data_IF_704108102550
#
_entry.id   IF_704108102550
#
_cell.length_a   1.000
_cell.length_b   1.000
_cell.length_c   1.000
_cell.angle_alpha   90.00
_cell.angle_beta   90.00
_cell.angle_gamma   90.00
#
_symmetry.space_group_name_H-M   'P 1'
#
loop_
_entity.id
_entity.type
_entity.pdbx_description
1 polymer ?
#
# COMPACT_ATOMS: atom_id res chain seq x y z
N UNK A 1 -22.80 -42.97 -19.23
CA UNK A 1 -21.35 -43.18 -19.07
C UNK A 1 -21.05 -42.17 -20.05
N UNK A 2 -20.05 -41.33 -20.12
CA UNK A 2 -19.30 -40.55 -18.41
C UNK A 2 -18.52 -39.27 -18.87
N UNK A 3 -19.08 -38.54 -18.03
CA UNK A 3 -18.25 -36.94 -18.88
C UNK A 3 -17.18 -37.11 -18.09
N UNK A 4 -16.02 -36.36 -18.72
CA UNK A 4 -14.45 -36.40 -18.35
C UNK A 4 -14.23 -35.06 -19.01
N UNK A 5 -14.22 -33.80 -18.36
CA UNK A 5 -13.19 -32.60 -18.19
C UNK A 5 -11.94 -32.60 -17.87
N UNK A 6 -10.91 -32.45 -19.14
CA UNK A 6 -9.75 -32.07 -18.92
C UNK A 6 -9.62 -31.13 -18.14
N UNK A 7 -9.06 -31.16 -16.42
CA UNK A 7 -8.46 -30.36 -15.53
C UNK A 7 -7.33 -29.29 -15.75
N UNK A 8 -7.73 -28.31 -14.78
CA UNK A 8 -6.68 -26.74 -14.73
C UNK A 8 -6.85 -25.73 -15.44
N UNK A 9 -7.88 -25.15 -14.76
CA UNK A 9 -7.56 -23.92 -15.14
C UNK A 9 -6.57 -23.08 -14.01
N UNK A 10 -5.54 -23.54 -15.05
CA UNK A 10 -4.03 -22.62 -14.65
C UNK A 10 -4.12 -21.38 -14.13
N UNK A 11 -4.60 -20.68 -13.17
CA UNK A 11 -4.49 -19.67 -12.32
C UNK A 11 -3.50 -19.17 -13.01
N UNK A 12 -3.96 -17.69 -13.96
CA UNK A 12 -2.62 -16.51 -14.05
C UNK A 12 -2.37 -16.46 -12.71
N UNK A 13 -0.92 -17.09 -12.18
CA UNK A 13 -0.11 -16.47 -10.80
C UNK A 13 0.45 -15.92 -11.90
N UNK A 14 -0.12 -14.42 -11.73
CA UNK A 14 0.80 -12.79 -12.04
C UNK A 14 2.10 -13.59 -11.36
N UNK A 15 3.48 -13.87 -12.13
CA UNK A 15 4.66 -14.04 -11.63
C UNK A 15 5.59 -13.13 -12.22
N UNK A 16 5.58 -11.86 -11.94
CA UNK A 16 6.42 -10.83 -12.46
C UNK A 16 8.34 -11.08 -11.54
N UNK A 17 9.03 -10.97 -12.40
CA UNK A 17 10.16 -11.06 -12.29
C UNK A 17 10.59 -9.74 -12.28
N UNK A 18 12.02 -9.00 -12.13
CA UNK A 18 12.37 -8.28 -10.63
C UNK A 18 12.16 -6.93 -10.74
N UNK A 19 11.84 -6.88 -9.03
CA UNK A 19 11.55 -5.97 -8.55
C UNK A 19 11.92 -4.17 -9.02
N UNK A 20 12.17 -3.61 -10.44
CA UNK A 20 12.72 -2.79 -10.24
C UNK A 20 12.40 -1.14 -11.31
N UNK A 21 10.64 -1.94 -11.83
CA UNK A 21 9.90 -1.23 -12.50
C UNK A 21 9.16 -0.41 -11.61
N UNK A 22 8.91 1.27 -11.76
CA UNK A 22 8.18 2.15 -11.13
C UNK A 22 6.56 1.52 -11.42
N UNK A 23 5.68 0.91 -10.65
CA UNK A 23 4.52 0.76 -11.35
C UNK A 23 3.13 2.03 -10.70
N UNK A 24 2.54 2.73 -12.19
CA UNK A 24 1.51 3.61 -11.34
C UNK A 24 0.31 3.13 -10.84
N UNK A 25 -0.01 4.24 -9.83
CA UNK A 25 -1.09 3.68 -8.82
C UNK A 25 -2.21 5.27 -9.56
N UNK A 26 -3.14 5.13 -9.67
CA UNK A 26 -4.32 6.35 -10.31
C UNK A 26 -5.38 6.41 -9.34
N UNK A 27 -5.06 7.56 -8.19
CA UNK A 27 -6.39 7.66 -7.55
C UNK A 27 -7.42 8.53 -8.35
N UNK A 28 -8.98 7.86 -8.08
CA UNK A 28 -9.91 8.47 -8.87
C UNK A 28 -10.94 8.73 -7.87
N UNK A 29 -11.22 10.21 -7.59
CA UNK A 29 -12.29 10.38 -6.72
C UNK A 29 -13.99 10.02 -7.33
N UNK A 30 -14.77 9.78 -6.26
CA UNK A 30 -15.69 9.25 -6.41
C UNK A 30 -16.84 9.85 -5.69
N UNK A 31 -17.56 11.18 -5.89
CA UNK A 31 -18.04 11.43 -4.49
C UNK A 31 -18.82 10.92 -3.93
N UNK A 32 -19.90 9.42 -4.63
CA UNK A 32 -20.56 8.72 -3.87
C UNK A 32 -20.29 8.09 -2.75
N UNK A 33 -19.03 7.62 -3.39
CA UNK A 33 -18.47 6.95 -2.25
C UNK A 33 -17.19 7.43 -1.54
N UNK A 34 -17.48 8.89 -1.65
CA UNK A 34 -16.04 9.53 -0.76
C UNK A 34 -17.09 10.00 0.17
N UNK A 35 -18.20 9.99 0.24
CA UNK A 35 -18.92 10.20 1.19
C UNK A 35 -19.43 9.33 2.40
N UNK A 36 -18.82 7.78 2.21
CA UNK A 36 -19.48 6.88 3.07
C UNK A 36 -18.62 6.82 3.80
N UNK A 37 -17.16 6.45 3.63
CA UNK A 37 -16.08 5.73 3.96
C UNK A 37 -15.00 6.39 3.76
N UNK A 38 -14.29 6.95 4.99
CA UNK A 38 -12.78 7.50 4.54
C UNK A 38 -12.20 6.43 3.93
N UNK A 39 -11.45 6.95 2.81
CA UNK A 39 -11.02 5.90 1.85
C UNK A 39 -9.62 5.86 2.80
N UNK A 40 -8.61 5.15 2.09
CA UNK A 40 -7.00 4.50 2.88
C UNK A 40 -6.80 4.19 1.64
N UNK A 41 -5.23 4.25 1.29
CA UNK A 41 -4.41 4.08 0.32
C UNK A 41 -2.72 3.61 0.98
N UNK A 42 -2.51 2.36 1.26
CA UNK A 42 -1.31 1.64 1.10
C UNK A 42 -0.34 1.62 0.17
N UNK A 43 0.69 2.03 1.06
CA UNK A 43 1.77 1.67 -0.11
C UNK A 43 2.98 0.65 0.36
N UNK A 44 2.76 -0.53 -0.28
CA UNK A 44 3.54 -1.57 0.51
C UNK A 44 5.28 -1.31 0.01
N UNK A 45 6.15 -0.91 1.04
CA UNK A 45 7.61 -0.84 0.38
C UNK A 45 8.49 -1.89 0.48
N UNK A 46 9.87 -2.20 0.41
CA UNK A 46 11.21 -2.80 1.36
C UNK A 46 11.74 -2.23 1.89
N UNK A 47 11.88 -0.84 1.90
CA UNK A 47 12.35 -0.08 2.63
C UNK A 47 11.86 1.00 2.94
N UNK A 48 10.81 1.58 4.17
CA UNK A 48 10.20 2.26 4.68
C UNK A 48 11.03 3.33 5.60
N UNK A 49 11.97 3.19 6.23
CA UNK A 49 13.10 4.36 6.61
C UNK A 49 13.46 5.20 5.54
N UNK A 50 13.69 4.84 4.07
CA UNK A 50 14.23 5.98 3.32
C UNK A 50 13.28 6.93 2.89
N UNK A 51 11.73 6.14 2.37
CA UNK A 51 10.83 7.26 2.11
C UNK A 51 10.30 7.80 3.25
N UNK A 52 10.40 7.51 4.92
CA UNK A 52 10.32 8.39 5.84
C UNK A 52 11.24 9.74 6.02
N UNK A 53 12.03 9.47 5.77
CA UNK A 53 13.86 10.36 5.99
C UNK A 53 13.35 11.39 4.51
N UNK A 54 13.38 10.75 3.15
CA UNK A 54 12.59 11.84 2.57
C UNK A 54 11.50 12.62 2.58
N UNK A 55 10.02 11.65 2.93
CA UNK A 55 9.02 12.87 2.99
C UNK A 55 9.04 13.72 4.28
N UNK A 56 9.49 13.30 5.33
CA UNK A 56 9.63 14.28 6.50
C UNK A 56 10.81 15.49 6.25
N UNK A 57 11.68 14.97 5.62
CA UNK A 57 12.31 16.17 4.89
C UNK A 57 11.84 17.54 4.21
N UNK A 58 11.13 16.87 3.02
CA UNK A 58 10.24 17.62 2.19
C UNK A 58 9.16 18.29 2.28
N UNK A 59 8.20 17.52 3.07
CA UNK A 59 7.07 17.84 3.56
C UNK A 59 6.02 17.50 4.62
N UNK A 60 6.95 18.02 6.13
CA UNK A 60 6.82 17.05 7.13
C UNK A 60 5.18 17.62 7.25
N UNK A 61 4.94 18.38 6.91
CA UNK A 61 3.24 19.21 7.45
C UNK A 61 2.41 18.11 6.76
N UNK A 62 2.58 17.31 5.83
CA UNK A 62 2.09 16.01 5.60
C UNK A 62 1.80 14.99 6.40
N UNK A 63 2.63 14.66 7.31
CA UNK A 63 2.88 13.68 8.21
C UNK A 63 1.47 13.27 9.12
N UNK A 64 0.95 12.50 9.58
CA UNK A 64 -0.79 12.05 9.94
C UNK A 64 -0.09 12.39 11.50
N UNK A 65 -0.92 12.96 12.37
CA UNK A 65 -0.75 13.27 13.75
C UNK A 65 -0.21 12.38 14.43
N UNK A 66 -1.05 11.05 14.48
CA UNK A 66 -0.94 9.96 15.40
C UNK A 66 -0.35 8.79 14.70
N UNK A 67 1.02 9.06 13.48
CA UNK A 67 1.46 8.06 13.29
C UNK A 67 2.51 8.77 12.55
N UNK A 68 2.93 10.24 12.45
CA UNK A 68 4.26 10.89 12.04
C UNK A 68 5.51 10.16 12.15
N UNK A 69 5.90 8.79 12.72
CA UNK A 69 6.95 8.12 12.36
C UNK A 69 6.81 7.12 11.93
N UNK A 70 7.95 6.10 11.75
CA UNK A 70 7.97 5.18 11.10
C UNK A 70 7.94 3.99 13.29
N UNK A 71 7.14 3.07 12.76
CA UNK A 71 6.15 1.85 13.74
C UNK A 71 6.56 0.79 13.53
N UNK A 72 6.67 -0.19 14.49
CA UNK A 72 6.09 -1.56 14.43
C UNK A 72 4.65 -1.86 14.86
N UNK A 73 3.70 -1.76 14.00
CA UNK A 73 2.23 -1.93 14.50
C UNK A 73 1.87 -3.60 14.88
N UNK A 74 0.78 -3.75 15.61
CA UNK A 74 0.36 -4.78 16.26
C UNK A 74 0.13 -5.91 15.48
N UNK A 75 -0.14 -5.71 13.77
CA UNK A 75 -0.35 -6.71 12.69
C UNK A 75 1.08 -6.76 12.10
N UNK A 76 2.22 -6.50 12.71
CA UNK A 76 3.23 -6.96 12.25
C UNK A 76 4.50 -5.97 11.03
N UNK A 77 3.69 -5.04 10.26
CA UNK A 77 4.23 -4.13 9.82
C UNK A 77 5.16 -2.75 10.41
N UNK A 78 5.85 -2.15 9.86
CA UNK A 78 6.80 -1.19 10.44
C UNK A 78 6.15 -0.13 9.09
N UNK A 79 5.46 1.08 9.73
CA UNK A 79 4.89 2.14 8.89
C UNK A 79 4.89 3.53 9.64
N UNK A 80 4.39 4.25 8.59
CA UNK A 80 4.42 5.39 9.38
C UNK A 80 3.04 6.13 7.96
N UNK A 81 2.75 7.45 8.35
CA UNK A 81 1.41 7.81 7.44
C UNK A 81 1.26 8.99 7.26
N UNK A 82 1.49 9.42 6.00
CA UNK A 82 1.00 10.61 5.58
C UNK A 82 -0.35 11.14 4.88
N UNK A 83 -0.59 12.14 5.85
CA UNK A 83 -2.09 12.85 4.93
C UNK A 83 -2.15 13.42 3.54
N UNK A 84 -3.11 13.40 2.40
CA UNK A 84 -3.26 14.27 1.24
C UNK A 84 -4.18 15.27 1.50
N UNK A 85 -4.17 16.51 0.63
CA UNK A 85 -4.57 17.01 0.44
C UNK A 85 -6.72 17.26 0.62
N UNK A 86 -6.87 16.35 0.72
CA UNK A 86 -8.57 15.98 0.96
C UNK A 86 -8.47 15.34 2.43
N UNK A 87 -7.15 14.75 2.97
CA UNK A 87 -7.39 14.25 4.56
C UNK A 87 -7.90 12.88 4.49
N UNK A 88 -7.01 12.12 3.40
CA UNK A 88 -7.31 10.65 2.95
C UNK A 88 -5.77 10.34 3.65
N UNK A 89 -5.92 9.54 4.39
CA UNK A 89 -4.36 8.57 5.06
C UNK A 89 -3.76 7.42 3.87
N UNK A 90 -2.41 8.06 3.42
CA UNK A 90 -1.43 7.82 3.11
C UNK A 90 -0.10 6.80 3.97
N UNK A 91 -0.75 4.96 3.66
CA UNK A 91 0.24 4.73 4.78
C UNK A 91 1.15 3.76 3.76
N UNK A 92 2.54 4.43 4.32
CA UNK A 92 3.71 3.29 3.98
C UNK A 92 4.07 2.39 4.53
N UNK A 93 4.15 0.89 4.48
CA UNK A 93 4.01 -0.27 5.78
C UNK A 93 5.52 -1.41 4.53
N UNK A 94 6.25 -1.29 5.41
CA UNK A 94 7.31 -2.48 5.30
C UNK A 94 6.77 -3.36 6.21
N UNK A 95 6.81 -4.69 4.95
CA UNK A 95 5.98 -6.30 5.86
C UNK A 95 7.84 -6.94 6.38
N UNK A 96 7.47 -7.82 7.45
CA UNK A 96 8.51 -8.62 7.28
C UNK A 96 8.80 -9.40 5.99
N UNK A 97 9.68 -9.81 5.59
CA UNK A 97 10.30 -10.66 4.66
C UNK A 97 9.48 -12.33 4.54
N UNK A 98 9.12 -13.07 4.09
CA UNK A 98 8.37 -14.33 4.42
C UNK A 98 9.65 -14.96 3.93
N UNK A 99 9.31 -16.01 5.23
CA UNK A 99 10.36 -16.49 6.06
C UNK A 99 10.32 -17.91 5.22
#
# INVERSE_FOLDING_TARGET
MAWALPSSTRTRRWRSSPATAPRPAYLVENPEWAAKDRPELSIDTDDVDTIFAEMSARVPQLLHPNCNTVALKPWGSREFAMLDKTTVCVNFREWPAEG
#
